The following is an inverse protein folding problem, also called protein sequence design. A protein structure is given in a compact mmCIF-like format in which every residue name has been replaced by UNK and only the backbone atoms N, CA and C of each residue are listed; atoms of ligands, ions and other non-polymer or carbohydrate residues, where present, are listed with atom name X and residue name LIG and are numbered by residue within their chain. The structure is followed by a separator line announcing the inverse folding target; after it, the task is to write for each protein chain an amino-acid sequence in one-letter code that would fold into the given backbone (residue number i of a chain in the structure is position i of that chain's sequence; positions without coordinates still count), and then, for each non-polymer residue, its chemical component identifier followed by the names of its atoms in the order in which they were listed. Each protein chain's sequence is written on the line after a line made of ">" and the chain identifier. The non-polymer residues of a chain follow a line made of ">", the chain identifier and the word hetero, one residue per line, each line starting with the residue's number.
data_IF_974322665459
#
_entry.id   IF_974322665459
#
_cell.length_a   1.000
_cell.length_b   1.000
_cell.length_c   1.000
_cell.angle_alpha   90.00
_cell.angle_beta   90.00
_cell.angle_gamma   90.00
#
_symmetry.space_group_name_H-M   'P 1'
#
loop_
_entity.id
_entity.type
_entity.pdbx_description
1 polymer ?
#
# COMPACT_ATOMS: atom_id res chain seq x y z
N UNK A 1 19.82 1.18 -17.94
CA UNK A 1 18.61 1.49 -18.83
C UNK A 1 17.87 2.22 -17.84
N UNK A 2 16.99 1.80 -16.77
CA UNK A 2 16.30 1.45 -15.89
C UNK A 2 16.32 3.29 -15.07
N UNK A 3 17.35 3.60 -15.15
CA UNK A 3 17.75 5.26 -14.58
C UNK A 3 17.56 6.25 -15.80
N UNK A 4 17.80 5.72 -16.63
CA UNK A 4 17.42 6.48 -18.03
C UNK A 4 16.39 6.99 -18.48
N UNK A 5 15.60 5.68 -18.11
CA UNK A 5 13.93 5.53 -18.61
C UNK A 5 13.28 6.05 -17.41
N UNK A 6 13.40 6.34 -16.38
CA UNK A 6 13.16 7.11 -15.15
C UNK A 6 13.37 8.27 -15.19
N UNK A 7 13.97 9.30 -15.64
CA UNK A 7 14.39 10.23 -16.25
C UNK A 7 13.81 10.58 -17.64
N UNK A 8 13.79 10.03 -18.43
CA UNK A 8 13.26 10.34 -19.39
C UNK A 8 12.14 10.33 -20.32
N UNK A 9 11.03 9.12 -19.43
CA UNK A 9 9.67 8.81 -19.39
C UNK A 9 9.33 8.43 -18.33
N UNK A 10 8.91 9.65 -17.24
CA UNK A 10 9.09 8.88 -16.08
C UNK A 10 8.23 8.31 -15.41
N UNK A 11 6.60 8.76 -16.35
CA UNK A 11 5.16 8.11 -16.30
C UNK A 11 5.15 6.72 -16.76
N UNK A 12 5.89 6.52 -17.91
CA UNK A 12 6.14 5.17 -18.39
C UNK A 12 6.46 4.08 -17.32
N UNK A 13 8.08 4.90 -17.09
CA UNK A 13 8.39 4.45 -16.14
C UNK A 13 8.08 3.72 -14.55
N UNK A 14 7.07 4.51 -14.35
CA UNK A 14 6.03 4.38 -13.32
C UNK A 14 5.13 2.98 -13.12
N UNK A 15 4.43 3.27 -14.99
CA UNK A 15 3.80 2.05 -15.05
C UNK A 15 4.77 0.82 -15.17
N UNK A 16 5.28 1.15 -15.64
CA UNK A 16 6.16 -0.19 -15.91
C UNK A 16 6.99 -0.86 -14.93
N UNK A 17 7.28 -0.13 -13.88
CA UNK A 17 8.02 -0.62 -12.07
C UNK A 17 6.55 -1.21 -11.53
N UNK A 18 5.30 -0.86 -11.60
CA UNK A 18 4.15 -1.35 -11.20
C UNK A 18 3.75 -2.95 -11.82
N UNK A 19 3.51 -3.15 -13.21
CA UNK A 19 3.60 -4.00 -14.47
C UNK A 19 4.50 -5.23 -13.62
N UNK A 20 6.02 -4.66 -13.29
CA UNK A 20 7.08 -5.25 -13.31
C UNK A 20 7.09 -6.23 -11.52
N UNK A 21 6.18 -5.34 -10.80
CA UNK A 21 5.84 -5.46 -9.50
C UNK A 21 4.77 -6.73 -9.29
N UNK A 22 3.18 -6.29 -9.94
CA UNK A 22 2.27 -7.07 -10.56
C UNK A 22 2.52 -8.87 -10.72
N UNK A 23 3.68 -8.13 -11.90
CA UNK A 23 3.97 -9.36 -12.31
C UNK A 23 5.12 -10.45 -11.75
N UNK A 24 5.82 -9.71 -10.86
CA UNK A 24 6.80 -10.54 -9.80
C UNK A 24 5.71 -11.08 -8.79
N UNK A 25 4.26 -10.96 -8.24
CA UNK A 25 3.37 -11.46 -7.19
C UNK A 25 2.91 -12.52 -8.03
N UNK A 26 2.21 -12.23 -9.16
CA UNK A 26 1.78 -13.65 -10.32
C UNK A 26 2.74 -14.54 -10.66
N UNK A 27 3.77 -14.17 -10.82
CA UNK A 27 4.84 -15.47 -10.85
C UNK A 27 5.44 -16.04 -9.86
N UNK A 28 5.35 -15.53 -8.63
CA UNK A 28 5.65 -16.22 -7.22
C UNK A 28 4.48 -16.85 -7.57
N UNK A 29 3.25 -16.49 -6.80
CA UNK A 29 1.76 -17.53 -7.05
C UNK A 29 1.90 -18.69 -7.89
N UNK A 30 1.94 -18.26 -9.11
CA UNK A 30 2.02 -19.74 -9.97
C UNK A 30 3.46 -20.37 -9.21
N UNK A 31 4.58 -20.27 -9.28
CA UNK A 31 5.77 -21.03 -9.26
C UNK A 31 5.26 -21.71 -7.49
N UNK A 32 4.97 -21.05 -6.82
CA UNK A 32 4.66 -21.42 -5.59
C UNK A 32 3.16 -22.64 -5.74
N UNK A 33 2.33 -22.36 -6.39
CA UNK A 33 0.94 -23.18 -6.81
C UNK A 33 1.46 -24.58 -7.81
N UNK A 34 2.66 -24.35 -8.59
CA UNK A 34 2.76 -25.47 -9.10
C UNK A 34 3.89 -26.17 -8.25
N UNK A 35 4.72 -25.98 -7.53
CA UNK A 35 5.50 -26.41 -6.50
C UNK A 35 4.84 -27.59 -5.67
N UNK A 36 3.48 -26.81 -4.66
CA UNK A 36 2.72 -27.64 -4.02
C UNK A 36 1.63 -28.42 -4.72
N UNK A 37 1.51 -28.41 -5.83
CA UNK A 37 1.03 -29.54 -6.56
C UNK A 37 1.80 -30.91 -7.21
N UNK A 38 3.17 -30.69 -7.25
CA UNK A 38 3.76 -31.33 -7.69
C UNK A 38 4.46 -32.18 -6.54
N UNK A 39 4.31 -31.48 -4.93
CA UNK A 39 4.40 -31.83 -3.61
C UNK A 39 3.53 -32.96 -3.25
N UNK A 40 2.26 -32.81 -3.67
CA UNK A 40 1.12 -33.79 -3.52
C UNK A 40 0.14 -33.06 -2.58
N UNK A 41 0.11 -31.46 -2.31
CA UNK A 41 0.10 -31.18 -0.96
C UNK A 41 -1.42 -31.07 -1.16
N UNK A 42 -1.94 -31.00 0.21
CA UNK A 42 -3.68 -30.81 0.45
C UNK A 42 -3.67 -29.22 0.39
N UNK A 43 -4.77 -28.95 -0.70
CA UNK A 43 -5.14 -27.13 -0.54
C UNK A 43 -5.74 -26.64 0.64
N UNK A 44 -6.70 -27.73 0.96
CA UNK A 44 -8.11 -27.79 2.03
C UNK A 44 -7.02 -27.26 3.39
N UNK A 45 -6.20 -27.34 3.65
CA UNK A 45 -5.39 -27.41 5.05
C UNK A 45 -3.91 -25.95 4.84
N UNK A 46 -3.89 -25.53 3.69
CA UNK A 46 -3.65 -24.94 3.42
C UNK A 46 -3.41 -23.02 4.29
N UNK A 47 -2.20 -22.44 4.93
CA UNK A 47 -2.75 -21.31 4.88
C UNK A 47 -2.03 -19.89 3.85
N UNK A 48 -3.44 -19.29 3.58
CA UNK A 48 -3.49 -18.68 2.68
C UNK A 48 -2.75 -17.77 3.13
N UNK A 49 -2.45 -16.73 4.01
CA UNK A 49 -1.76 -15.97 4.68
C UNK A 49 -0.26 -16.53 4.47
N UNK A 50 0.16 -17.45 5.22
CA UNK A 50 1.28 -18.09 4.78
C UNK A 50 1.86 -17.72 3.19
N UNK A 51 1.06 -18.23 2.26
CA UNK A 51 1.61 -18.29 1.02
C UNK A 51 1.23 -16.85 0.22
N UNK A 52 0.47 -16.09 1.11
CA UNK A 52 0.55 -14.42 0.36
C UNK A 52 1.82 -14.13 1.44
N UNK A 53 2.37 -14.25 2.26
CA UNK A 53 3.45 -13.41 2.87
C UNK A 53 4.31 -13.88 1.97
N UNK A 54 5.13 -14.91 0.98
CA UNK A 54 5.90 -15.59 0.26
C UNK A 54 5.97 -14.49 -0.84
N UNK A 55 4.60 -14.19 -1.27
CA UNK A 55 4.46 -13.30 -2.21
C UNK A 55 4.94 -12.14 -2.08
N UNK A 56 4.38 -11.19 -0.91
CA UNK A 56 5.03 -10.34 -0.86
C UNK A 56 5.87 -10.17 -0.17
N UNK A 57 6.64 -10.49 0.04
CA UNK A 57 8.55 -11.09 0.31
C UNK A 57 9.39 -11.29 -1.00
N UNK A 58 8.32 -11.39 -2.25
CA UNK A 58 8.87 -11.49 -3.61
C UNK A 58 8.73 -10.00 -3.97
N UNK A 59 7.52 -9.07 -4.03
CA UNK A 59 7.14 -8.16 -4.27
C UNK A 59 7.85 -7.24 -3.71
N UNK A 60 8.15 -7.27 -2.22
CA UNK A 60 9.26 -6.43 -1.67
C UNK A 60 10.99 -6.39 -1.85
N UNK A 61 11.13 -7.54 -2.30
CA UNK A 61 12.22 -7.52 -3.36
C UNK A 61 12.53 -7.10 -4.28
N UNK A 62 11.61 -7.21 -5.26
CA UNK A 62 11.75 -6.79 -6.49
C UNK A 62 11.35 -5.22 -6.65
N UNK A 63 10.61 -4.60 -5.48
CA UNK A 63 10.59 -3.26 -5.55
C UNK A 63 11.76 -2.33 -4.83
N UNK A 64 12.63 -2.99 -3.98
CA UNK A 64 14.16 -2.74 -3.68
C UNK A 64 14.88 -3.28 -4.44
N UNK A 65 14.44 -3.92 -5.38
CA UNK A 65 15.55 -4.26 -6.46
C UNK A 65 15.43 -2.65 -7.18
N UNK A 66 14.58 -2.66 -7.89
CA UNK A 66 14.03 -0.92 -8.38
C UNK A 66 14.99 -0.22 -7.64
N UNK A 67 14.49 -0.03 -6.53
CA UNK A 67 15.43 1.43 -6.00
C UNK A 67 16.54 1.17 -6.03
N UNK A 68 17.24 -0.20 -5.57
CA UNK A 68 19.23 -0.08 -6.05
C UNK A 68 19.50 -0.25 -7.23
N UNK A 69 18.41 -0.21 -8.07
CA UNK A 69 18.99 0.03 -9.63
C UNK A 69 18.84 1.42 -10.43
N UNK A 70 17.84 2.20 -9.54
CA UNK A 70 17.82 3.63 -10.31
C UNK A 70 18.42 4.57 -8.70
N UNK A 71 19.10 3.81 -8.10
CA UNK A 71 20.02 4.44 -7.07
C UNK A 71 19.29 5.08 -5.93
N UNK A 72 18.21 4.86 -6.11
CA UNK A 72 17.09 5.39 -5.02
C UNK A 72 17.27 4.63 -3.38
N UNK A 73 17.80 3.40 -3.22
CA UNK A 73 18.28 2.62 -2.09
C UNK A 73 18.11 3.09 -0.55
N UNK A 74 19.01 4.62 -0.80
CA UNK A 74 19.33 5.52 0.48
C UNK A 74 17.46 6.20 0.78
N UNK A 75 16.20 5.93 0.54
CA UNK A 75 15.22 6.31 0.80
C UNK A 75 14.53 5.09 1.72
N UNK A 76 14.95 4.51 2.21
CA UNK A 76 14.13 3.12 2.76
C UNK A 76 15.13 3.38 4.69
N UNK A 77 16.89 4.04 4.43
CA UNK A 77 17.16 4.69 5.55
C UNK A 77 17.13 5.94 5.95
N UNK A 78 16.03 6.72 4.90
CA UNK A 78 15.67 8.07 5.28
C UNK A 78 15.20 8.51 6.35
N UNK A 79 15.45 9.38 7.73
CA UNK A 79 14.57 9.19 8.80
C UNK A 79 13.53 10.34 8.52
N UNK A 80 13.58 11.08 7.82
CA UNK A 80 12.74 12.76 7.17
C UNK A 80 12.46 13.25 9.04
N UNK A 81 11.22 13.68 9.35
CA UNK A 81 10.72 14.20 10.40
C UNK A 81 10.79 12.88 11.81
N UNK A 82 11.42 12.00 11.89
CA UNK A 82 11.15 10.55 12.49
C UNK A 82 9.99 9.89 12.53
N UNK A 83 10.27 9.06 13.36
CA UNK A 83 9.21 7.73 13.01
C UNK A 83 7.72 8.48 14.04
N UNK A 84 7.90 8.91 15.21
CA UNK A 84 7.13 8.97 16.29
C UNK A 84 6.28 10.74 15.61
N UNK A 85 7.11 11.51 15.00
CA UNK A 85 6.88 12.91 14.60
C UNK A 85 6.14 12.65 12.94
N UNK A 86 6.59 11.88 12.29
CA UNK A 86 5.48 11.45 11.26
C UNK A 86 4.21 10.50 11.58
N UNK A 87 3.94 9.85 12.81
CA UNK A 87 2.52 9.35 12.99
C UNK A 87 1.88 10.76 13.28
N UNK A 88 2.44 11.76 13.88
CA UNK A 88 1.59 12.78 14.18
C UNK A 88 0.81 13.50 12.78
N UNK A 89 2.19 13.36 11.81
CA UNK A 89 1.65 13.76 10.48
C UNK A 89 0.35 13.03 10.06
N UNK A 90 0.82 11.55 10.38
CA UNK A 90 -0.43 10.92 10.02
C UNK A 90 -1.45 9.98 10.97
N UNK A 91 -2.03 11.14 11.66
CA UNK A 91 -2.06 10.99 13.04
C UNK A 91 -4.25 10.49 12.72
N UNK A 92 -4.56 11.14 11.38
CA UNK A 92 -5.65 10.93 10.28
C UNK A 92 -5.93 9.86 10.10
N UNK A 93 -5.28 9.00 9.55
CA UNK A 93 -5.44 7.05 8.83
C UNK A 93 -5.05 6.32 10.47
N UNK A 94 -4.17 6.98 11.16
CA UNK A 94 -3.84 6.38 12.66
C UNK A 94 -5.53 6.24 13.60
N UNK A 95 -6.27 7.34 13.47
CA UNK A 95 -7.05 7.52 14.61
C UNK A 95 -7.96 6.33 13.49
N UNK A 96 -8.45 7.00 12.09
CA UNK A 96 -9.60 5.72 11.81
C UNK A 96 -9.02 4.63 11.74
N UNK A 97 -7.65 3.80 12.08
CA UNK A 97 -7.21 2.61 12.25
C UNK A 97 -7.56 2.17 13.42
N UNK A 98 -7.41 2.85 14.45
CA UNK A 98 -7.54 2.44 15.77
C UNK A 98 -9.59 2.12 16.20
N UNK A 99 -9.73 3.19 15.34
CA UNK A 99 -11.71 3.41 15.45
C UNK A 99 -12.29 1.81 14.65
N UNK A 100 -11.06 1.49 13.80
CA UNK A 100 -11.78 0.69 13.10
C UNK A 100 -11.53 -0.70 13.90
N UNK A 101 -10.12 -1.05 14.66
CA UNK A 101 -9.97 -2.09 15.48
C UNK A 101 -10.94 -1.99 16.75
N UNK A 102 -11.26 -1.27 17.36
CA UNK A 102 -12.39 -1.03 18.38
C UNK A 102 -13.70 -1.58 17.60
N UNK A 103 -13.99 -0.94 16.68
CA UNK A 103 -15.64 -1.32 16.11
C UNK A 103 -15.42 -2.94 15.94
N UNK A 104 -14.42 -3.26 14.80
CA UNK A 104 -14.62 -4.73 14.80
C UNK A 104 -14.29 -5.75 15.91
N UNK A 105 -13.50 -5.44 16.95
CA UNK A 105 -13.79 -6.23 18.32
C UNK A 105 -15.05 -5.84 19.05
N UNK A 106 -15.78 -4.87 19.33
CA UNK A 106 -16.80 -4.53 19.74
C UNK A 106 -17.97 -5.10 18.87
N UNK A 107 -18.41 -4.81 18.28
CA UNK A 107 -19.66 -5.28 16.85
C UNK A 107 -19.46 -6.07 16.26
N UNK A 108 -18.39 -6.40 15.96
CA UNK A 108 -18.30 -7.81 14.69
C UNK A 108 -17.77 -8.52 15.16
N UNK A 109 -17.29 -8.90 16.33
CA UNK A 109 -16.41 -10.20 16.93
C UNK A 109 -17.87 -11.77 17.27
N UNK A 110 -17.46 -12.89 16.39
CA UNK A 110 -18.62 -13.73 16.50
C UNK A 110 -17.97 -14.75 17.80
N UNK A 111 -19.15 -15.51 17.68
CA UNK A 111 -19.27 -16.42 18.88
C UNK A 111 -18.16 -17.47 18.64
N UNK A 112 -17.39 -17.73 17.78
CA UNK A 112 -16.50 -18.67 17.41
C UNK A 112 -14.96 -18.74 18.10
N UNK A 113 -14.44 -19.82 18.84
CA UNK A 113 -13.18 -19.65 18.78
C UNK A 113 -12.18 -18.99 17.83
N UNK A 114 -11.26 -17.84 18.48
CA UNK A 114 -10.07 -17.67 17.75
C UNK A 114 -9.20 -18.69 16.91
N UNK A 115 -8.59 -18.63 15.38
CA UNK A 115 -7.51 -19.40 15.28
C UNK A 115 -6.57 -19.95 16.06
N UNK A 116 -5.93 -20.56 15.37
CA UNK A 116 -4.89 -20.85 16.17
C UNK A 116 -3.46 -19.82 15.92
N UNK A 117 -2.78 -19.86 16.54
CA UNK A 117 -1.75 -18.76 16.64
C UNK A 117 -0.89 -18.72 16.01
N UNK A 118 -0.64 -19.86 15.27
CA UNK A 118 0.02 -19.89 13.88
C UNK A 118 -0.19 -19.02 12.74
N UNK A 119 -1.41 -19.55 12.77
CA UNK A 119 -2.66 -18.74 11.27
C UNK A 119 -3.00 -16.81 11.93
N UNK A 120 -3.35 -16.92 13.13
CA UNK A 120 -3.15 -15.61 13.43
C UNK A 120 -1.87 -14.60 13.11
N UNK A 121 -0.37 -15.55 13.55
CA UNK A 121 1.06 -14.40 13.59
C UNK A 121 1.20 -14.94 11.61
N UNK A 122 0.97 -16.01 10.92
CA UNK A 122 0.95 -15.56 9.75
C UNK A 122 0.11 -14.10 8.93
N UNK A 123 -1.28 -14.23 9.27
CA UNK A 123 -1.60 -13.21 8.92
C UNK A 123 -1.26 -11.76 9.63
N UNK A 124 -1.05 -11.36 10.85
CA UNK A 124 -0.27 -10.09 11.05
C UNK A 124 1.01 -10.17 10.31
N UNK A 125 1.64 -11.06 10.05
CA UNK A 125 3.36 -10.99 9.16
C UNK A 125 2.88 -10.69 7.91
N UNK A 126 1.68 -11.15 7.03
CA UNK A 126 1.44 -10.94 6.15
C UNK A 126 1.01 -9.43 5.64
N UNK A 127 0.41 -8.96 6.26
CA UNK A 127 -0.65 -7.54 6.52
C UNK A 127 1.16 -6.84 6.66
N UNK A 128 1.72 -6.85 7.19
CA UNK A 128 2.72 -6.04 7.66
C UNK A 128 3.33 -6.11 6.45
N UNK A 129 3.64 -7.17 6.09
CA UNK A 129 5.03 -7.14 4.74
C UNK A 129 3.81 -6.96 3.39
N UNK A 130 2.61 -6.54 3.16
CA UNK A 130 2.30 -6.12 2.54
C UNK A 130 2.29 -4.31 1.86
N UNK A 131 2.43 -4.07 3.59
CA UNK A 131 2.78 -2.51 3.67
C UNK A 131 3.97 -2.37 3.31
N UNK A 132 4.76 -3.13 3.76
CA UNK A 132 6.08 -3.34 3.15
C UNK A 132 6.34 -3.43 1.78
N UNK A 133 5.82 -3.86 0.71
CA UNK A 133 5.93 -4.41 -0.68
C UNK A 133 5.25 -3.65 -1.09
N UNK A 134 4.32 -3.10 -0.91
CA UNK A 134 3.79 -1.91 -1.74
C UNK A 134 4.29 -0.18 -1.16
N UNK A 135 4.69 0.19 -0.07
CA UNK A 135 4.75 1.29 0.33
C UNK A 135 6.20 1.35 -0.52
N UNK A 136 6.99 0.05 -0.79
CA UNK A 136 8.56 0.55 -1.49
C UNK A 136 8.08 0.21 -2.91
N UNK A 137 7.04 0.11 -3.74
CA UNK A 137 7.14 0.36 -4.91
C UNK A 137 6.19 1.74 -4.58
N UNK A 138 4.91 1.91 -4.27
CA UNK A 138 4.04 3.19 -4.54
C UNK A 138 4.80 4.53 -4.02
N UNK A 139 5.60 4.60 -3.10
CA UNK A 139 6.22 5.31 -2.35
C UNK A 139 7.15 5.94 -2.64
N UNK A 140 8.01 4.92 -2.27
CA UNK A 140 9.72 4.83 -2.70
C UNK A 140 9.97 4.69 -4.22
N UNK A 141 9.21 3.75 -5.05
CA UNK A 141 9.34 4.10 -6.45
C UNK A 141 8.67 5.16 -7.09
N UNK A 142 7.44 4.74 -7.17
CA UNK A 142 6.42 5.53 -8.21
C UNK A 142 6.32 7.11 -7.57
N UNK A 143 5.89 7.35 -6.40
CA UNK A 143 5.33 8.72 -6.09
C UNK A 143 6.45 9.59 -6.00
N UNK A 144 8.04 9.25 -5.23
CA UNK A 144 9.08 10.01 -5.38
C UNK A 144 9.34 10.74 -6.85
N UNK A 145 9.25 9.09 -8.14
CA UNK A 145 9.68 9.67 -9.00
C UNK A 145 8.46 10.30 -9.76
N UNK A 146 7.32 10.81 -9.50
CA UNK A 146 6.09 11.88 -10.15
C UNK A 146 7.03 13.01 -9.50
N UNK A 147 7.11 13.30 -7.82
CA UNK A 147 7.23 14.11 -7.60
C UNK A 147 8.54 14.87 -8.20
N UNK A 148 9.65 14.03 -8.29
CA UNK A 148 11.16 14.32 -9.05
C UNK A 148 10.66 14.80 -10.18
N UNK A 149 9.40 14.35 -11.13
CA UNK A 149 9.29 15.11 -12.42
C UNK A 149 8.28 15.97 -12.27
N UNK A 150 6.92 16.16 -11.48
CA UNK A 150 6.07 17.28 -11.02
C UNK A 150 6.80 18.45 -10.50
N UNK A 151 7.88 18.41 -9.68
CA UNK A 151 8.49 19.48 -8.69
C UNK A 151 7.32 19.84 -7.53
N UNK A 152 8.03 20.58 -6.60
CA UNK A 152 7.84 20.25 -5.26
C UNK A 152 6.87 21.84 -5.05
N UNK A 153 6.39 22.37 -6.63
CA UNK A 153 5.41 23.60 -6.06
C UNK A 153 4.25 22.95 -5.66
N UNK A 154 3.24 23.90 -5.15
CA UNK A 154 2.09 22.94 -4.78
C UNK A 154 1.27 22.16 -5.60
N UNK A 155 1.11 22.60 -6.97
CA UNK A 155 0.16 22.01 -7.71
C UNK A 155 1.32 20.49 -8.81
N UNK A 156 2.61 20.73 -8.49
CA UNK A 156 3.22 19.62 -8.56
C UNK A 156 3.03 18.04 -7.87
N UNK A 157 3.59 18.40 -6.20
CA UNK A 157 2.98 17.66 -5.11
C UNK A 157 1.62 17.10 -5.30
N UNK A 158 0.60 18.16 -5.45
CA UNK A 158 -0.78 17.52 -5.72
C UNK A 158 -0.84 16.41 -7.11
N UNK A 159 0.07 17.25 -8.28
CA UNK A 159 0.08 16.15 -9.17
C UNK A 159 0.39 14.39 -8.88
N UNK A 160 1.77 14.81 -8.25
CA UNK A 160 2.66 13.58 -7.84
C UNK A 160 1.42 12.93 -6.88
N UNK A 161 0.73 13.83 -5.96
CA UNK A 161 0.05 12.44 -5.27
C UNK A 161 -1.38 12.09 -5.49
N UNK A 162 -2.05 13.02 -6.58
CA UNK A 162 -3.38 11.86 -7.19
C UNK A 162 -2.69 11.26 -8.12
N UNK A 163 -1.94 11.41 -9.41
CA UNK A 163 -1.15 10.12 -10.22
C UNK A 163 -0.63 8.86 -9.16
N UNK A 164 0.13 8.62 -8.02
CA UNK A 164 0.08 7.66 -7.47
C UNK A 164 -0.77 6.79 -6.71
N UNK A 165 -1.50 7.74 -6.62
CA UNK A 165 -3.04 7.13 -5.69
C UNK A 165 -3.71 6.32 -7.11
N UNK A 166 -3.81 6.94 -8.31
CA UNK A 166 -4.31 6.44 -9.35
C UNK A 166 -3.72 4.95 -9.40
N UNK A 167 -2.43 5.05 -9.32
CA UNK A 167 -2.02 4.01 -10.08
C UNK A 167 -1.98 3.10 -8.81
N UNK A 168 -1.87 3.40 -7.79
CA UNK A 168 -2.00 2.78 -6.62
C UNK A 168 -3.26 1.66 -6.37
N UNK A 169 -4.52 2.57 -7.07
CA UNK A 169 -5.89 1.99 -6.88
C UNK A 169 -6.06 1.20 -7.97
N UNK A 170 -5.22 1.23 -9.60
CA UNK A 170 -5.36 0.27 -10.77
C UNK A 170 -4.49 -0.64 -10.35
N UNK A 171 -3.85 -0.72 -9.41
CA UNK A 171 -3.01 -2.31 -9.09
C UNK A 171 -4.28 -3.50 -8.36
N UNK A 172 -5.31 -2.85 -7.68
CA UNK A 172 -6.59 -4.05 -7.63
C UNK A 172 -7.35 -4.08 -8.61
N UNK A 173 -7.31 -4.20 -9.32
CA UNK A 173 -7.59 -4.62 -10.83
C UNK A 173 -7.15 -5.68 -10.92
N UNK A 174 -6.52 -6.11 -10.40
CA UNK A 174 -6.39 -8.13 -10.46
C UNK A 174 -6.92 -8.46 -9.54
N UNK A 175 -7.91 -7.97 -9.01
CA UNK A 175 -8.91 -8.78 -8.02
C UNK A 175 -9.72 -8.97 -8.53
N UNK A 176 -10.39 -8.63 -10.10
CA UNK A 176 -11.52 -9.11 -10.91
C UNK A 176 -11.08 -10.55 -11.05
N UNK A 177 -9.76 -11.44 -11.17
CA UNK A 177 -9.89 -12.42 -11.41
C UNK A 177 -10.22 -13.53 -10.31
N UNK A 178 -10.81 -13.25 -8.85
CA UNK A 178 -11.00 -13.54 -7.46
C UNK A 178 -12.49 -12.92 -6.88
N UNK A 179 -12.86 -11.57 -7.45
CA UNK A 179 -13.81 -10.85 -6.12
C UNK A 179 -15.16 -10.38 -7.48
N UNK A 180 -16.32 -9.84 -7.31
CA UNK A 180 -17.29 -9.50 -8.04
C UNK A 180 -16.76 -7.96 -8.58
N UNK A 181 -16.57 -7.82 -9.86
CA UNK A 181 -16.19 -6.55 -10.61
C UNK A 181 -16.57 -5.27 -10.04
N UNK A 182 -17.84 -4.91 -9.58
CA UNK A 182 -18.55 -3.85 -8.74
C UNK A 182 -17.78 -3.29 -7.83
N UNK A 183 -17.68 -4.52 -6.60
CA UNK A 183 -16.44 -4.67 -5.44
C UNK A 183 -15.31 -4.13 -5.90
N UNK A 184 -14.55 -4.82 -6.67
CA UNK A 184 -13.06 -4.47 -7.07
C UNK A 184 -12.97 -3.04 -8.03
N UNK A 185 -14.07 -2.30 -8.30
CA UNK A 185 -13.89 -1.10 -8.72
C UNK A 185 -14.68 0.09 -7.74
N UNK A 186 -14.72 -0.39 -6.60
CA UNK A 186 -15.12 0.13 -5.11
C UNK A 186 -14.15 0.56 -4.88
N UNK A 187 -12.98 -1.00 -4.51
CA UNK A 187 -11.57 -1.33 -4.25
C UNK A 187 -10.83 0.01 -4.61
N UNK A 188 -10.69 -0.28 -5.97
CA UNK A 188 -9.83 0.47 -6.71
C UNK A 188 -10.21 2.54 -6.09
N UNK A 189 -11.14 2.70 -6.23
CA UNK A 189 -11.74 4.37 -6.21
C UNK A 189 -11.29 4.25 -4.56
N UNK A 190 -11.48 4.03 -3.88
CA UNK A 190 -10.98 4.27 -2.35
C UNK A 190 -9.46 3.94 -1.68
N UNK A 191 -9.09 2.95 -2.63
CA UNK A 191 -7.56 2.73 -3.01
C UNK A 191 -6.55 3.99 -3.46
N UNK A 192 -7.40 4.63 -4.76
CA UNK A 192 -6.66 4.89 -5.41
C UNK A 192 -6.52 6.67 -4.08
N UNK A 193 -7.96 7.17 -3.31
CA UNK A 193 -7.78 8.21 -2.71
C UNK A 193 -6.81 8.02 -1.41
N UNK A 194 -6.47 6.69 -0.59
CA UNK A 194 -5.83 6.17 0.38
C UNK A 194 -4.22 6.12 -0.18
N UNK A 195 -4.19 5.71 -1.51
CA UNK A 195 -2.68 5.86 -1.71
C UNK A 195 -2.51 7.17 -2.11
N UNK A 196 -2.94 8.51 -2.73
CA UNK A 196 -3.01 9.96 -2.59
C UNK A 196 -3.01 10.19 -1.15
N UNK A 197 -3.21 9.84 0.01
CA UNK A 197 -3.22 10.73 1.41
C UNK A 197 -2.05 9.86 1.80
N UNK A 198 -1.67 8.46 1.74
CA UNK A 198 0.00 8.09 1.91
C UNK A 198 0.88 9.25 1.11
N UNK A 199 1.04 9.25 -0.54
CA UNK A 199 1.89 9.60 -1.12
C UNK A 199 1.84 11.01 0.17
N UNK A 200 0.83 12.15 -0.01
CA UNK A 200 0.72 13.27 0.85
C UNK A 200 1.79 13.23 2.44
N UNK A 201 1.31 12.12 3.37
CA UNK A 201 2.03 12.22 3.95
C UNK A 201 3.19 11.72 4.13
N UNK A 202 3.66 10.80 2.92
CA UNK A 202 5.09 10.89 2.61
C UNK A 202 5.61 11.82 2.31
N UNK A 203 5.59 12.56 1.63
CA UNK A 203 5.99 13.73 1.38
C UNK A 203 6.27 14.85 1.96
N UNK A 204 5.32 14.82 3.02
CA UNK A 204 5.63 15.66 4.11
C UNK A 204 6.32 15.53 5.41
N UNK A 205 6.86 13.77 5.55
CA UNK A 205 7.64 13.36 6.78
C UNK A 205 8.83 13.19 5.88
N UNK A 206 8.77 12.93 4.67
CA UNK A 206 9.96 12.42 4.34
C UNK A 206 10.49 10.64 4.59
N UNK A 207 9.63 10.19 5.16
CA UNK A 207 9.96 8.68 6.10
C UNK A 207 9.19 7.86 5.22
N UNK A 208 9.64 7.05 4.85
CA UNK A 208 9.06 5.80 4.32
C UNK A 208 8.27 4.94 5.28
N UNK A 209 8.70 4.45 6.60
CA UNK A 209 8.39 3.57 7.32
C UNK A 209 7.20 3.90 8.32
N UNK A 210 6.66 5.74 8.24
CA UNK A 210 5.37 5.91 8.74
C UNK A 210 4.32 5.11 7.66
N UNK A 211 4.31 5.32 6.10
CA UNK A 211 3.45 5.12 5.07
C UNK A 211 3.52 3.71 5.61
N UNK A 212 4.65 2.68 5.69
CA UNK A 212 4.59 1.32 5.75
C UNK A 212 4.14 0.61 6.88
N UNK A 213 4.05 1.18 8.24
CA UNK A 213 3.62 1.01 9.56
C UNK A 213 2.01 1.64 9.60
N UNK A 214 1.00 2.39 8.73
CA UNK A 214 0.30 2.88 8.80
C UNK A 214 -0.90 2.16 7.49
N UNK A 215 0.18 1.62 6.63
CA UNK A 215 -0.92 0.98 5.36
C UNK A 215 -0.81 -0.76 5.89
N UNK A 216 0.07 -1.36 6.70
CA UNK A 216 -0.01 -2.97 7.53
C UNK A 216 -1.11 -2.59 8.29
N UNK A 217 -0.96 -1.78 9.41
CA UNK A 217 -2.11 -1.25 10.37
C UNK A 217 -2.55 -1.48 9.77
N UNK A 218 -3.55 -0.48 8.62
CA UNK A 218 -4.66 -0.45 8.02
C UNK A 218 -4.97 -1.76 7.54
N UNK A 219 -4.77 -2.70 6.84
CA UNK A 219 -4.75 -4.19 6.34
C UNK A 219 -5.34 -4.62 7.36
N UNK A 220 -4.67 -4.97 8.53
CA UNK A 220 -4.67 -6.11 9.88
C UNK A 220 -5.86 -5.41 10.05
N UNK A 221 -6.61 -3.81 10.54
CA UNK A 221 -7.59 -3.18 11.06
C UNK A 221 -8.54 -3.76 9.93
N UNK A 222 -8.42 -3.92 8.64
CA UNK A 222 -9.66 -3.97 7.81
C UNK A 222 -9.88 -5.44 7.66
N UNK A 223 -9.10 -6.35 8.30
CA UNK A 223 -9.44 -7.66 7.92
C UNK A 223 -8.92 -8.70 9.18
N UNK A 224 -9.42 -7.81 10.56
CA UNK A 224 -9.82 -8.29 11.69
C UNK A 224 -9.92 -9.39 12.02
N UNK A 225 -11.58 -9.27 11.75
CA UNK A 225 -12.06 -10.43 12.41
C UNK A 225 -12.26 -11.77 11.26
N UNK A 226 -11.54 -11.28 9.63
CA UNK A 226 -11.33 -12.44 9.09
C UNK A 226 -10.47 -12.72 9.55
N UNK A 227 -8.59 -12.56 10.23
CA UNK A 227 -7.55 -12.97 9.86
C UNK A 227 -7.89 -13.90 11.47
N UNK A 228 -8.41 -13.32 12.45
CA UNK A 228 -8.60 -13.81 13.76
C UNK A 228 -9.21 -14.69 13.78
N UNK A 229 -10.39 -14.88 13.12
CA UNK A 229 -11.50 -16.00 13.28
C UNK A 229 -11.91 -16.90 12.24
N UNK A 230 -11.48 -16.21 10.97
CA UNK A 230 -11.49 -16.94 9.42
C UNK A 230 -12.93 -17.27 8.81
N UNK A 231 -13.91 -15.89 9.79
CA UNK A 231 -15.03 -15.69 8.99
C UNK A 231 -15.35 -15.64 7.67
N UNK A 232 -14.05 -14.59 7.09
CA UNK A 232 -14.16 -13.88 5.48
C UNK A 232 -12.71 -14.03 5.13
N UNK A 233 -12.66 -14.65 3.85
CA UNK A 233 -11.62 -14.27 2.83
C UNK A 233 -11.41 -13.17 2.40
N UNK A 234 -10.41 -12.40 1.83
CA UNK A 234 -9.70 -11.06 0.89
C UNK A 234 -11.02 -11.23 0.01
N UNK A 235 -11.47 -11.94 -0.83
CA UNK A 235 -12.06 -11.71 -1.96
C UNK A 235 -13.85 -11.71 -1.43
N UNK A 236 -14.01 -12.45 -0.64
CA UNK A 236 -15.39 -12.27 -0.13
C UNK A 236 -15.76 -10.85 0.41
N UNK A 237 -14.84 -10.23 1.14
CA UNK A 237 -14.90 -8.84 1.77
C UNK A 237 -14.58 -8.10 0.85
N UNK A 238 -13.66 -7.82 -0.50
CA UNK A 238 -13.60 -6.96 -1.77
C UNK A 238 -15.03 -7.42 -2.47
N UNK A 239 -15.92 -8.10 -2.41
CA UNK A 239 -17.14 -8.72 -3.47
C UNK A 239 -18.03 -8.04 -2.85
N UNK A 240 -18.06 -7.80 -1.33
CA UNK A 240 -19.28 -6.93 -0.76
C UNK A 240 -18.83 -5.49 -0.67
N UNK A 241 -17.90 -5.07 -1.03
CA UNK A 241 -17.83 -3.46 -1.24
C UNK A 241 -18.73 -2.96 -1.94
N UNK A 242 -19.97 -2.12 -1.68
CA UNK A 242 -20.71 -1.45 -2.26
C UNK A 242 -20.48 -0.03 -2.76
N UNK A 243 -21.39 0.78 -3.25
CA UNK A 243 -21.34 2.17 -3.37
C UNK A 243 -21.35 3.02 -1.98
N UNK A 244 -20.99 2.48 -1.03
CA UNK A 244 -20.98 3.57 0.71
C UNK A 244 -19.50 3.42 0.14
N UNK A 245 -18.94 2.60 -0.34
CA UNK A 245 -17.35 3.20 -0.12
C UNK A 245 -16.89 4.24 -1.29
N UNK A 246 -17.92 4.54 -1.64
CA UNK A 246 -17.12 5.88 -2.58
C UNK A 246 -17.44 7.32 -1.19
N UNK A 247 -17.92 7.27 0.00
CA UNK A 247 -17.94 8.19 1.27
C UNK A 247 -16.09 7.78 1.86
N UNK A 248 -15.82 6.60 1.55
CA UNK A 248 -14.57 6.61 2.15
C UNK A 248 -13.35 7.32 1.27
N UNK A 249 -14.08 7.60 -0.45
CA UNK A 249 -13.25 7.89 -1.17
C UNK A 249 -13.03 9.67 -0.52
N UNK A 250 -14.18 9.81 -0.13
CA UNK A 250 -14.28 11.96 0.47
C UNK A 250 -13.61 11.49 1.87
N UNK A 251 -13.59 10.98 2.41
CA UNK A 251 -13.34 10.77 3.83
C UNK A 251 -11.51 11.02 3.49
N UNK A 252 -10.87 10.14 2.77
CA UNK A 252 -9.49 10.10 2.54
C UNK A 252 -8.88 11.35 1.89
N UNK A 253 -9.30 11.56 1.05
CA UNK A 253 -9.23 12.75 0.53
C UNK A 253 -9.60 14.01 0.95
N UNK A 254 -10.28 13.81 1.94
CA UNK A 254 -10.22 16.04 2.67
C UNK A 254 -8.78 16.31 3.16
N UNK A 255 -8.59 14.85 4.03
CA UNK A 255 -6.94 15.48 4.78
C UNK A 255 -5.78 15.64 3.66
N UNK A 256 -5.98 15.41 2.58
CA UNK A 256 -4.78 15.07 1.70
C UNK A 256 -4.79 16.92 1.68
N UNK A 257 -5.84 17.69 1.50
CA UNK A 257 -6.09 19.40 1.75
C UNK A 257 -5.50 19.85 2.91
N UNK A 258 -5.57 19.33 3.51
CA UNK A 258 -4.89 19.71 5.28
C UNK A 258 -3.47 19.59 5.27
N UNK A 259 -2.89 18.92 5.06
CA UNK A 259 -1.84 18.41 4.84
C UNK A 259 -0.87 19.10 3.16
N UNK A 260 -1.59 18.87 2.43
CA UNK A 260 -0.76 19.69 1.60
C UNK A 260 -1.23 21.79 1.29
N UNK A 261 -1.64 21.99 2.45
CA UNK A 261 -1.90 23.57 2.57
C UNK A 261 -0.73 24.80 2.39
N UNK A 262 -0.67 25.92 1.90
CA UNK A 262 0.59 26.20 1.19
C UNK A 262 1.52 26.29 2.37
N UNK A 263 1.10 26.53 4.00
CA UNK A 263 1.71 26.94 5.54
C UNK A 263 2.81 25.40 5.05
N UNK A 264 2.36 24.31 4.88
CA UNK A 264 3.32 23.07 5.09
C UNK A 264 3.88 22.80 3.48
N UNK A 265 4.06 23.57 2.63
CA UNK A 265 4.70 23.10 1.61
C UNK A 265 6.50 23.36 1.80
N UNK A 266 6.69 24.42 2.23
CA UNK A 266 8.03 24.02 3.17
C UNK A 266 8.31 22.77 3.68
N UNK A 267 7.61 21.94 4.78
CA UNK A 267 8.46 20.81 4.99
C UNK A 267 8.43 19.88 4.21
N UNK A 268 7.26 19.94 2.90
CA UNK A 268 7.85 19.25 1.65
C UNK A 268 9.06 19.26 0.53
N UNK A 269 9.55 20.72 0.66
CA UNK A 269 10.34 21.32 0.06
C UNK A 269 11.85 20.92 0.94
N UNK A 270 11.41 20.61 1.88
CA UNK A 270 13.03 20.71 2.96
C UNK A 270 13.31 19.12 2.72
N UNK A 271 12.54 17.80 2.44
CA UNK A 271 12.71 17.09 2.42
C UNK A 271 12.91 16.62 0.59
N UNK A 272 12.90 17.28 -0.41
CA UNK A 272 12.72 16.87 -1.44
C UNK A 272 13.16 17.95 -2.69
N UNK A 273 12.89 19.13 -2.06
CA UNK A 273 13.67 20.30 -3.19
C UNK A 273 15.14 20.42 -3.80
N UNK A 274 16.17 19.83 -3.04
CA UNK A 274 17.15 19.31 -3.75
C UNK A 274 17.33 18.44 -4.87
N UNK A 275 15.89 17.78 -4.92
CA UNK A 275 15.83 16.77 -6.04
C UNK A 275 15.20 17.46 -6.89
N UNK A 276 14.70 18.24 -6.66
CA UNK A 276 13.92 19.15 -8.00
C UNK A 276 14.42 20.63 -8.50
N UNK A 277 15.90 20.71 -8.10
CA UNK A 277 16.56 21.59 -8.95
C UNK A 277 17.60 21.19 -10.12
N UNK A 278 16.76 20.40 -10.74
CA UNK A 278 17.63 20.24 -11.86
C UNK A 278 16.45 20.68 -13.43
#
# INVERSE_FOLDING_TARGET
>A
MLKRLRTAHPILYCILAEVLFLGSLFLSSLVLTVALVAAGADFSGLDEYLLSLVQEMVGAGAAWLLLRRTGRQGLLGRRGSGFWNGLLVGMYPLAFICYSIYSALIFERPDTPLLPAGRILSFLACMAMVGVAEEFLFRGVIAETLLEHFGTSRAGVWKACLLSGVLFGAAHLTNLSSSAPFGVLMQCAFSASLGALFAAIYFRTGNLWVTVFLHGAMDIASMLIGGLYGTTTLSESVSGYDASMLLTVVVYLLPIAFLLRKKKLPEVQLYWGVYTQK
#
